data_IF_296594228479
#
_entry.id   IF_296594228479
#
_cell.length_a   1.000
_cell.length_b   1.000
_cell.length_c   1.000
_cell.angle_alpha   90.00
_cell.angle_beta   90.00
_cell.angle_gamma   90.00
#
_symmetry.space_group_name_H-M   'P 1'
#
loop_
_entity.id
_entity.type
_entity.pdbx_description
1 polymer ?
#
# COMPACT_ATOMS: atom_id res chain seq x y z
N UNK A 1 3.90 29.80 44.01
CA UNK A 1 4.40 29.67 42.46
C UNK A 1 4.34 28.44 41.62
N UNK A 2 3.03 27.74 41.08
CA UNK A 2 3.13 27.05 40.69
C UNK A 2 4.17 26.85 39.18
N UNK A 3 4.99 25.69 38.77
CA UNK A 3 5.31 25.52 37.27
C UNK A 3 4.34 24.61 37.04
N UNK A 4 3.25 24.97 36.17
CA UNK A 4 2.88 24.47 35.08
C UNK A 4 4.00 23.73 34.10
N UNK A 5 3.87 22.33 34.38
CA UNK A 5 4.76 21.39 33.34
C UNK A 5 4.01 21.29 32.42
N UNK A 6 4.52 22.10 31.23
CA UNK A 6 3.61 21.67 29.67
C UNK A 6 4.00 19.73 29.21
N UNK A 7 3.11 19.23 29.88
CA UNK A 7 3.17 18.11 29.08
C UNK A 7 3.03 18.44 27.58
N UNK A 8 4.39 18.14 26.88
CA UNK A 8 4.14 18.03 25.23
C UNK A 8 3.69 16.51 25.42
N UNK A 9 2.72 16.80 24.86
CA UNK A 9 1.42 15.74 24.04
C UNK A 9 2.28 15.10 22.94
N UNK A 10 3.11 14.20 23.07
CA UNK A 10 3.74 13.28 21.59
C UNK A 10 2.65 12.64 21.47
N UNK A 11 2.46 13.17 20.04
CA UNK A 11 1.53 12.35 19.33
C UNK A 11 1.92 10.73 18.81
N UNK A 12 1.59 9.72 19.14
CA UNK A 12 1.88 8.94 18.81
C UNK A 12 2.20 9.25 17.35
N UNK A 13 3.10 8.89 16.71
CA UNK A 13 3.62 8.90 15.60
C UNK A 13 3.17 8.05 15.00
N UNK A 14 2.43 7.93 13.57
CA UNK A 14 1.59 7.39 12.81
C UNK A 14 2.46 6.21 11.88
N UNK A 15 1.87 4.61 12.13
CA UNK A 15 2.20 4.03 11.55
C UNK A 15 2.27 3.93 10.01
N UNK A 16 3.39 3.59 9.13
CA UNK A 16 3.03 3.62 8.25
C UNK A 16 2.97 1.94 6.67
N UNK A 17 1.75 1.96 6.43
CA UNK A 17 1.87 0.90 5.27
C UNK A 17 1.83 1.27 3.95
N UNK A 18 3.23 0.23 3.34
CA UNK A 18 3.91 0.94 1.72
C UNK A 18 3.15 -0.79 0.91
N UNK A 19 2.38 0.11 -0.11
CA UNK A 19 2.14 -0.67 -1.34
C UNK A 19 3.05 -0.47 -2.38
N UNK A 20 3.75 -1.81 -2.83
CA UNK A 20 4.45 -1.58 -3.97
C UNK A 20 4.35 -2.72 -4.63
N UNK A 21 4.45 -2.12 -6.31
CA UNK A 21 4.58 -2.24 -7.56
C UNK A 21 5.81 -2.16 -8.17
N UNK A 22 5.90 -2.48 -9.48
CA UNK A 22 6.95 -1.81 -10.47
C UNK A 22 7.65 -0.45 -10.53
N UNK A 23 6.26 0.24 -11.34
CA UNK A 23 6.17 1.48 -11.58
C UNK A 23 5.61 2.64 -10.47
N UNK A 24 4.88 2.05 -9.52
CA UNK A 24 3.62 2.81 -9.28
C UNK A 24 2.80 3.81 -9.80
N UNK A 25 2.14 3.20 -10.68
CA UNK A 25 1.38 3.60 -11.48
C UNK A 25 -0.24 3.06 -12.15
N UNK A 26 -0.23 1.28 -11.78
CA UNK A 26 -1.15 0.84 -12.23
C UNK A 26 -1.33 0.05 -10.76
N UNK A 27 -0.36 -1.02 -10.20
CA UNK A 27 -1.23 -1.44 -8.88
C UNK A 27 -1.26 -0.67 -7.70
N UNK A 28 0.26 -0.30 -7.14
CA UNK A 28 -0.08 0.26 -6.04
C UNK A 28 -0.53 1.42 -5.76
N UNK A 29 -1.29 2.41 -6.77
CA UNK A 29 -2.09 3.52 -6.60
C UNK A 29 -3.67 2.57 -5.85
N UNK A 30 -3.79 1.93 -6.83
CA UNK A 30 -5.32 0.90 -6.08
C UNK A 30 -5.45 0.57 -5.26
N UNK A 31 -4.06 -0.28 -4.76
CA UNK A 31 -4.26 -0.76 -3.74
C UNK A 31 -3.69 0.31 -2.71
N UNK A 32 -3.14 1.52 -2.47
CA UNK A 32 -3.07 3.05 -1.64
C UNK A 32 -4.75 3.09 -1.08
N UNK A 33 -5.26 3.36 -2.48
CA UNK A 33 -6.07 4.37 -2.42
C UNK A 33 -7.76 3.03 -1.84
N UNK A 34 -8.08 1.86 -2.04
CA UNK A 34 -8.54 1.27 -1.70
C UNK A 34 -8.48 0.54 0.05
N UNK A 35 -7.21 0.25 0.45
CA UNK A 35 -6.84 0.21 1.53
C UNK A 35 -7.08 1.75 2.58
N UNK A 36 -6.83 2.96 2.03
CA UNK A 36 -6.72 3.78 3.08
C UNK A 36 -8.11 4.20 3.09
N UNK A 37 -9.06 3.70 2.06
CA UNK A 37 -10.90 3.65 2.25
C UNK A 37 -11.19 3.12 3.59
N UNK A 38 -10.82 1.65 3.33
CA UNK A 38 -11.11 0.74 4.08
C UNK A 38 -10.48 1.17 5.65
N UNK A 39 -9.24 2.20 5.69
CA UNK A 39 -8.85 2.22 7.06
C UNK A 39 -10.08 3.43 7.15
N UNK A 40 -10.87 4.16 6.97
CA UNK A 40 -11.33 5.04 7.92
C UNK A 40 -12.41 4.40 8.56
N UNK A 41 -13.00 3.14 8.28
CA UNK A 41 -13.61 2.22 9.26
C UNK A 41 -13.46 1.11 10.41
N UNK A 42 -11.94 1.70 10.11
CA UNK A 42 -10.74 0.54 11.17
C UNK A 42 -10.95 0.97 12.88
N UNK A 43 -10.66 0.42 13.09
CA UNK A 43 -9.96 0.82 14.94
C UNK A 43 -8.89 1.37 15.17
N UNK A 44 -8.04 1.65 13.78
CA UNK A 44 -6.73 1.95 13.64
C UNK A 44 -7.17 3.41 12.71
N UNK A 45 -7.93 3.69 12.17
CA UNK A 45 -8.05 4.75 11.53
C UNK A 45 -7.05 6.10 11.44
N UNK A 46 -7.02 6.33 12.82
CA UNK A 46 -6.35 7.91 13.13
C UNK A 46 -4.79 7.66 13.74
N UNK A 47 -4.39 6.01 13.15
CA UNK A 47 -3.14 5.72 13.64
C UNK A 47 -2.25 4.85 12.83
N UNK A 48 -3.13 5.09 11.67
CA UNK A 48 -2.09 4.15 10.16
C UNK A 48 -2.59 5.27 9.16
N UNK A 49 -1.34 5.14 7.97
CA UNK A 49 -1.40 5.72 6.70
C UNK A 49 -0.87 5.25 5.55
N UNK A 50 -1.80 5.02 4.77
CA UNK A 50 -1.53 4.37 3.35
C UNK A 50 -0.28 5.51 2.39
N UNK A 51 0.29 4.49 2.06
CA UNK A 51 1.18 4.66 1.33
C UNK A 51 1.87 4.10 -0.18
N UNK A 52 1.98 4.37 -1.50
CA UNK A 52 3.00 3.58 -2.64
C UNK A 52 4.06 3.98 -2.94
N UNK A 53 5.20 2.84 -3.09
CA UNK A 53 5.96 3.42 -3.83
C UNK A 53 6.04 2.40 -5.42
N UNK A 54 7.04 2.61 -6.20
CA UNK A 54 7.39 1.88 -7.21
C UNK A 54 8.98 1.12 -6.84
N UNK A 55 9.39 0.21 -7.37
CA UNK A 55 11.09 -0.13 -7.04
C UNK A 55 11.43 0.45 -8.65
N UNK A 56 11.16 0.51 -9.61
CA UNK A 56 11.61 1.31 -10.25
C UNK A 56 10.64 2.31 -11.00
N UNK A 57 10.41 2.65 -10.34
CA UNK A 57 9.24 4.31 -10.54
C UNK A 57 10.24 5.84 -10.93
N UNK A 58 9.65 6.34 -11.89
CA UNK A 58 10.09 7.53 -12.18
C UNK A 58 9.18 8.29 -11.03
N UNK A 59 9.52 9.74 -10.39
CA UNK A 59 8.72 10.57 -9.45
C UNK A 59 7.88 11.13 -10.41
N UNK A 60 6.53 11.45 -10.26
CA UNK A 60 6.12 12.34 -10.94
C UNK A 60 4.98 11.81 -11.69
N UNK A 61 5.05 10.97 -12.22
CA UNK A 61 4.14 10.28 -13.41
C UNK A 61 2.55 9.87 -12.50
N UNK A 62 1.40 10.28 -13.53
CA UNK A 62 -0.07 9.85 -12.90
C UNK A 62 -0.19 8.64 -12.94
N UNK A 63 -1.22 7.90 -12.56
CA UNK A 63 -1.51 7.02 -12.77
C UNK A 63 -2.40 6.29 -14.08
N UNK A 64 -2.12 5.16 -13.94
CA UNK A 64 -2.29 4.87 -15.79
C UNK A 64 -4.13 5.54 -15.41
N UNK A 65 -4.53 5.41 -16.92
CA UNK A 65 -6.11 5.85 -16.89
C UNK A 65 -6.67 4.40 -16.81
N UNK A 66 -6.78 3.11 -17.03
CA UNK A 66 -7.18 2.23 -16.42
C UNK A 66 -7.43 1.99 -15.28
N UNK A 67 -6.25 2.24 -14.16
CA UNK A 67 -6.13 1.75 -13.03
C UNK A 67 -6.98 3.33 -12.26
N UNK A 68 -7.00 4.98 -13.03
CA UNK A 68 -8.01 6.03 -12.61
C UNK A 68 -9.25 5.17 -12.72
N UNK A 69 -10.17 4.76 -13.90
CA UNK A 69 -11.40 4.28 -14.49
C UNK A 69 -11.98 3.71 -13.76
N UNK A 70 -11.17 2.28 -13.01
CA UNK A 70 -11.31 1.23 -12.07
C UNK A 70 -11.24 1.37 -10.81
N UNK A 71 -10.57 2.58 -10.11
CA UNK A 71 -11.07 3.43 -8.93
C UNK A 71 -12.41 3.97 -9.05
N UNK A 72 -12.80 4.47 -9.68
CA UNK A 72 -13.17 5.49 -10.16
C UNK A 72 -15.04 4.87 -10.49
N UNK A 73 -14.69 3.70 -10.93
CA UNK A 73 -16.21 2.69 -10.54
C UNK A 73 -16.22 2.38 -9.42
N UNK A 74 -15.96 2.64 -8.19
CA UNK A 74 -15.75 2.60 -7.05
C UNK A 74 -16.36 3.82 -6.23
N UNK A 75 -16.31 4.55 -6.76
CA UNK A 75 -16.59 6.11 -6.30
C UNK A 75 -15.22 6.50 -5.34
N UNK A 76 -14.04 6.24 -6.31
CA UNK A 76 -12.56 6.58 -5.81
C UNK A 76 -11.62 7.04 -6.34
N UNK A 77 -11.88 8.56 -6.30
CA UNK A 77 -10.69 9.28 -7.16
C UNK A 77 -9.24 9.13 -6.90
N UNK A 78 -8.07 8.91 -7.87
CA UNK A 78 -6.60 8.71 -8.03
C UNK A 78 -6.27 9.58 -8.93
N UNK A 79 -7.12 10.63 -9.69
CA UNK A 79 -6.59 11.21 -10.34
C UNK A 79 -5.36 12.39 -9.60
N UNK A 80 -5.00 12.60 -8.83
CA UNK A 80 -4.26 13.16 -7.52
C UNK A 80 -2.80 12.49 -7.58
N UNK A 81 -3.34 11.18 -7.63
CA UNK A 81 -2.01 10.15 -7.68
C UNK A 81 -0.34 10.25 -8.30
N UNK A 82 0.75 10.84 -7.61
CA UNK A 82 2.00 10.83 -8.35
C UNK A 82 2.75 9.95 -7.88
N UNK A 83 3.53 8.88 -8.70
CA UNK A 83 4.35 7.84 -8.82
C UNK A 83 5.20 8.57 -7.81
N UNK A 84 6.11 7.92 -6.86
CA UNK A 84 7.37 7.78 -6.37
C UNK A 84 8.21 6.69 -6.35
N UNK A 85 9.55 6.19 -6.62
CA UNK A 85 10.26 5.97 -6.87
C UNK A 85 10.81 5.34 -4.83
N UNK A 86 10.72 4.02 -4.94
CA UNK A 86 11.14 3.35 -3.69
C UNK A 86 12.51 4.11 -3.25
N UNK A 87 12.86 4.26 -1.83
CA UNK A 87 14.11 5.34 -1.16
C UNK A 87 14.42 4.10 -0.03
N UNK A 88 15.73 3.85 0.67
CA UNK A 88 15.75 3.66 1.82
C UNK A 88 15.17 4.17 2.88
N UNK A 89 14.65 5.37 3.05
CA UNK A 89 13.87 6.07 3.84
C UNK A 89 12.20 5.62 4.03
N UNK A 90 12.07 5.79 2.34
CA UNK A 90 10.27 5.25 3.13
C UNK A 90 10.38 3.74 3.23
N UNK A 91 11.44 2.93 3.00
CA UNK A 91 11.39 1.44 3.42
C UNK A 91 11.84 1.47 5.03
N UNK A 92 12.95 2.46 5.48
CA UNK A 92 12.75 2.41 7.20
C UNK A 92 11.42 3.30 7.91
N UNK A 93 10.60 4.05 6.93
CA UNK A 93 9.60 4.32 7.60
C UNK A 93 8.26 3.55 7.67
N UNK A 94 8.39 2.60 6.61
CA UNK A 94 7.21 1.26 7.09
C UNK A 94 6.98 0.87 8.23
N UNK A 95 5.88 0.68 8.90
CA UNK A 95 5.48 -0.10 9.67
C UNK A 95 5.52 -1.94 8.93
N UNK A 96 4.91 -1.68 7.79
CA UNK A 96 4.21 -3.02 6.98
C UNK A 96 4.46 -2.57 5.26
N UNK A 97 4.77 -3.53 4.86
CA UNK A 97 5.24 -3.36 3.22
C UNK A 97 4.22 -4.75 3.02
N UNK A 98 3.22 -4.67 1.80
CA UNK A 98 2.46 -5.07 0.31
C UNK A 98 2.81 -5.06 -0.48
N UNK A 99 3.72 -6.31 -0.88
CA UNK A 99 3.69 -6.35 -2.41
C UNK A 99 2.74 -6.76 -3.44
N UNK A 100 2.91 -6.82 -5.01
CA UNK A 100 1.93 -7.20 -5.86
C UNK A 100 2.31 -8.62 -6.08
N UNK A 101 3.77 -9.11 -5.94
CA UNK A 101 4.37 -10.41 -6.50
C UNK A 101 5.90 -11.01 -6.14
N UNK A 102 5.64 -12.30 -5.58
CA UNK A 102 6.77 -12.67 -5.16
C UNK A 102 8.19 -12.19 -5.81
N UNK A 103 7.93 -11.68 -6.72
CA UNK A 103 9.24 -10.91 -7.74
C UNK A 103 9.26 -9.64 -7.11
N UNK A 104 8.43 -8.88 -6.32
CA UNK A 104 8.46 -7.61 -5.76
C UNK A 104 9.81 -7.65 -4.41
N UNK A 105 8.70 -9.08 -3.85
CA UNK A 105 9.77 -9.42 -2.71
C UNK A 105 10.70 -9.44 -2.51
N UNK A 106 11.48 -10.41 -3.48
CA UNK A 106 12.60 -10.75 -4.07
C UNK A 106 13.63 -9.43 -3.77
N UNK A 107 13.40 -8.13 -4.90
CA UNK A 107 13.96 -7.20 -5.37
C UNK A 107 14.07 -6.45 -4.36
N UNK A 108 12.76 -6.38 -3.14
CA UNK A 108 13.15 -5.88 -2.16
C UNK A 108 14.47 -6.45 -1.06
N UNK A 109 14.52 -7.85 -1.09
CA UNK A 109 15.47 -8.56 -0.44
C UNK A 109 16.56 -8.41 -0.44
N UNK A 110 16.77 -8.11 -2.43
CA UNK A 110 18.10 -8.07 -3.05
C UNK A 110 18.77 -6.73 -2.72
N UNK A 111 18.01 -5.53 -2.90
CA UNK A 111 18.18 -3.94 -2.39
C UNK A 111 17.99 -3.54 -1.50
N UNK A 112 17.56 -3.79 -0.60
CA UNK A 112 18.10 -3.70 0.95
C UNK A 112 18.38 -4.11 2.21
N UNK A 113 18.84 -5.59 1.32
CA UNK A 113 19.28 -6.00 2.67
C UNK A 113 18.09 -6.17 3.76
N UNK A 114 17.37 -6.63 3.67
CA UNK A 114 16.39 -6.44 5.18
C UNK A 114 16.31 -7.43 6.37
N UNK A 115 16.54 -6.89 7.20
CA UNK A 115 16.27 -8.10 9.02
C UNK A 115 15.48 -8.91 8.73
N UNK A 116 15.61 -10.06 8.76
CA UNK A 116 14.64 -11.45 9.33
C UNK A 116 13.51 -11.08 10.20
N UNK A 117 12.69 -11.10 9.70
CA UNK A 117 11.08 -10.89 10.64
C UNK A 117 10.77 -9.51 10.37
N UNK A 118 11.60 -8.84 9.29
CA UNK A 118 11.00 -7.27 8.68
C UNK A 118 9.42 -7.49 7.99
N UNK A 119 8.41 -7.10 8.22
CA UNK A 119 7.12 -7.08 7.61
C UNK A 119 6.77 -6.86 6.44
N UNK A 120 7.51 -8.00 5.36
CA UNK A 120 7.07 -8.04 3.93
C UNK A 120 6.28 -9.28 3.48
N UNK A 121 5.00 -8.77 3.07
CA UNK A 121 3.96 -9.49 2.94
C UNK A 121 3.53 -9.22 1.01
N UNK A 122 2.93 -10.34 0.82
CA UNK A 122 2.00 -9.67 -0.37
C UNK A 122 0.81 -9.36 -0.05
N UNK A 123 0.18 -8.37 -0.61
CA UNK A 123 -0.88 -8.11 -0.65
C UNK A 123 -1.99 -8.80 -0.41
N UNK A 124 -2.04 -10.03 -0.73
CA UNK A 124 -3.05 -11.33 -1.18
C UNK A 124 -2.45 -12.51 -0.02
N UNK A 125 -1.44 -12.16 0.68
CA UNK A 125 -0.93 -12.99 1.71
C UNK A 125 -2.36 -13.91 2.73
N UNK A 126 -2.94 -12.76 2.74
CA UNK A 126 -4.10 -13.42 4.27
C UNK A 126 -4.98 -13.94 3.70
N UNK A 127 -5.60 -14.30 2.11
CA UNK A 127 -6.38 -14.41 1.64
C UNK A 127 -6.71 -16.40 1.69
N UNK A 128 -7.83 -16.49 2.44
CA UNK A 128 -7.58 -18.19 1.93
C UNK A 128 -7.98 -18.67 0.88
N UNK A 129 -8.09 -18.13 -0.05
CA UNK A 129 -8.69 -19.30 -1.23
C UNK A 129 -7.80 -18.14 -2.41
N UNK A 130 -7.47 -18.86 -3.88
CA UNK A 130 -6.81 -18.41 -5.06
C UNK A 130 -5.17 -17.74 -5.41
N UNK A 131 -4.77 -17.45 -5.88
CA UNK A 131 -3.70 -16.89 -5.99
C UNK A 131 -3.08 -15.64 -5.01
N UNK A 132 -2.20 -15.93 -4.49
CA UNK A 132 -1.50 -14.72 -3.98
C UNK A 132 -0.99 -13.92 -4.20
N UNK A 133 -0.87 -13.93 -5.53
CA UNK A 133 0.24 -12.79 -6.54
C UNK A 133 -1.24 -12.37 -7.47
N UNK A 134 -0.95 -10.40 -7.96
CA UNK A 134 -1.27 -9.39 -8.78
C UNK A 134 -0.95 -9.40 -9.69
N UNK A 135 -0.83 -10.41 -11.23
CA UNK A 135 -0.32 -9.86 -12.02
C UNK A 135 -0.60 -8.39 -12.53
N UNK A 136 0.70 -7.95 -12.90
CA UNK A 136 0.44 -6.62 -14.03
C UNK A 136 -0.32 -6.10 -15.16
N UNK A 137 -1.22 -5.75 -15.15
CA UNK A 137 -2.54 -5.68 -15.56
C UNK A 137 -1.60 -4.01 -16.85
N UNK A 138 -0.71 -3.61 -17.19
CA UNK A 138 -0.07 -2.84 -17.86
C UNK A 138 0.16 -3.54 -19.15
N UNK A 139 -0.35 -2.21 -20.13
CA UNK A 139 -0.58 -2.44 -21.34
C UNK A 139 -1.46 -3.41 -22.05
N UNK A 140 -2.99 -4.02 -21.13
CA UNK A 140 -4.06 -4.76 -21.09
C UNK A 140 -5.40 -3.71 -21.27
N UNK A 141 -6.35 -4.65 -21.42
CA UNK A 141 -7.62 -3.68 -21.20
C UNK A 141 -8.24 -3.61 -20.13
N UNK A 142 -9.28 -2.91 -20.15
CA UNK A 142 -10.01 -2.40 -18.98
C UNK A 142 -10.44 -3.52 -17.90
N UNK A 143 -10.92 -4.81 -18.59
CA UNK A 143 -11.49 -6.14 -17.82
C UNK A 143 -10.33 -6.93 -17.01
N UNK A 144 -8.81 -6.70 -17.47
CA UNK A 144 -7.97 -7.00 -16.60
C UNK A 144 -7.59 -6.21 -15.46
N UNK A 145 -7.76 -4.82 -15.95
CA UNK A 145 -7.69 -3.68 -14.47
C UNK A 145 -8.79 -4.10 -13.45
N UNK A 146 -9.44 -4.10 -13.79
CA UNK A 146 -11.49 -4.46 -13.20
C UNK A 146 -10.81 -5.79 -12.66
N UNK A 147 -10.43 -6.75 -12.69
CA UNK A 147 -10.58 -8.14 -12.47
C UNK A 147 -9.01 -7.91 -11.47
N UNK A 148 -7.93 -7.08 -11.69
CA UNK A 148 -7.07 -6.54 -10.54
C UNK A 148 -7.35 -6.07 -9.48
N UNK A 149 -8.33 -5.28 -9.66
CA UNK A 149 -8.91 -4.14 -8.55
C UNK A 149 -10.14 -5.00 -7.25
N UNK A 150 -10.45 -6.24 -8.60
CA UNK A 150 -11.61 -6.57 -7.28
C UNK A 150 -10.92 -7.73 -6.64
N UNK A 151 -10.13 -8.02 -7.09
CA UNK A 151 -8.99 -9.36 -6.54
C UNK A 151 -8.16 -8.31 -5.46
N UNK A 152 -7.99 -7.23 -5.73
CA UNK A 152 -7.63 -6.20 -4.00
C UNK A 152 -8.60 -5.83 -3.20
N UNK A 153 -9.86 -5.69 -3.82
CA UNK A 153 -10.95 -5.27 -3.00
C UNK A 153 -11.44 -6.61 -2.06
N UNK A 154 -10.94 -8.10 -2.61
CA UNK A 154 -11.41 -9.61 -1.53
C UNK A 154 -10.07 -9.23 -0.71
N UNK A 155 -8.75 -8.77 -0.91
CA UNK A 155 -7.79 -8.90 0.06
C UNK A 155 -8.22 -7.85 1.51
N UNK A 156 -8.50 -6.72 1.09
CA UNK A 156 -8.91 -5.71 2.44
C UNK A 156 -9.02 -6.38 3.25
N UNK A 157 -10.18 -6.97 3.61
CA UNK A 157 -10.78 -6.89 5.14
C UNK A 157 -9.53 -8.02 5.80
N UNK A 158 -8.64 -8.35 5.12
CA UNK A 158 -7.24 -9.79 5.66
C UNK A 158 -6.34 -8.45 6.22
N UNK A 159 -6.23 -7.34 5.21
CA UNK A 159 -4.99 -6.45 5.39
C UNK A 159 -5.49 -5.79 6.65
N UNK A 160 -6.95 -5.47 6.22
CA UNK A 160 -7.48 -4.21 7.97
C UNK A 160 -7.46 -5.41 9.21
N UNK A 161 -7.72 -6.61 9.61
CA UNK A 161 -7.45 -7.35 10.36
C UNK A 161 -5.98 -7.71 10.72
N UNK A 162 -5.53 -7.66 10.07
CA UNK A 162 -4.13 -7.86 10.06
C UNK A 162 -3.24 -6.37 10.69
N UNK A 163 -3.61 -5.27 9.88
CA UNK A 163 -3.31 -3.59 10.77
C UNK A 163 -3.29 -3.52 11.88
N UNK A 164 -4.86 -4.04 12.37
CA UNK A 164 -5.35 -3.97 13.87
C UNK A 164 -4.91 -4.93 14.71
N UNK A 165 -4.28 -5.73 14.28
CA UNK A 165 -4.08 -6.58 15.44
C UNK A 165 -2.19 -6.68 15.10
N UNK A 166 -1.54 -6.07 14.55
CA UNK A 166 -0.18 -5.85 14.86
C UNK A 166 0.48 -4.49 14.78
N UNK A 167 -0.26 -3.62 14.43
CA UNK A 167 -0.02 -1.76 14.35
C UNK A 167 -0.60 -1.09 15.02
#
# INVERSE_FOLDING_TARGET
>A
MGKRSREINKSAEQKKVLFICTANVCRSPMAERLFAQALKNSSVSSKVLAYSAGISAMDGDKASQNSIDACFEMGLDITDHRSAGLTRTSMQEASAIFCMTESHRALLNMYFELPEGYPVFLMREFVDQGSKELPDPYGQDMEVYRECRDRMVEAIPSLINWVEKNL
#
